data_IF_341437554152
#
_entry.id   IF_341437554152
#
_cell.length_a   1.000
_cell.length_b   1.000
_cell.length_c   1.000
_cell.angle_alpha   90.00
_cell.angle_beta   90.00
_cell.angle_gamma   90.00
#
_symmetry.space_group_name_H-M   'P 1'
#
loop_
_entity.id
_entity.type
_entity.pdbx_description
1 polymer ?
#
# COMPACT_ATOMS: atom_id res chain seq x y z
N UNK A 1 -19.59 10.31 -3.85
CA UNK A 1 -18.75 11.68 -3.27
C UNK A 1 -17.56 11.33 -2.74
N UNK A 2 -16.35 10.95 -3.15
CA UNK A 2 -15.05 10.69 -2.81
C UNK A 2 -15.11 11.33 -1.54
N UNK A 3 -13.68 10.70 -0.52
CA UNK A 3 -13.35 10.99 0.51
C UNK A 3 -12.80 12.08 0.09
N UNK A 4 -11.89 13.17 0.91
CA UNK A 4 -11.16 14.24 0.67
C UNK A 4 -10.11 13.91 1.09
N UNK A 5 -8.64 14.18 0.19
CA UNK A 5 -7.62 13.92 0.36
C UNK A 5 -6.77 14.12 1.50
N UNK A 6 -7.58 14.89 2.22
CA UNK A 6 -6.73 15.27 3.82
C UNK A 6 -7.12 14.30 4.88
N UNK A 7 -8.29 13.93 4.54
CA UNK A 7 -9.08 12.51 5.12
C UNK A 7 -7.76 11.28 4.89
N UNK A 8 -8.01 11.16 3.63
CA UNK A 8 -6.96 9.92 3.31
C UNK A 8 -5.54 9.88 3.96
N UNK A 9 -4.88 10.81 4.11
CA UNK A 9 -3.35 11.51 4.69
C UNK A 9 -3.84 11.01 6.36
N UNK A 10 -4.93 11.27 6.70
CA UNK A 10 -5.26 11.11 8.17
C UNK A 10 -5.77 9.72 8.62
N UNK A 11 -6.00 8.67 7.82
CA UNK A 11 -6.45 7.26 7.48
C UNK A 11 -4.62 6.60 8.01
N UNK A 12 -4.17 6.89 6.85
CA UNK A 12 -2.39 6.75 6.57
C UNK A 12 -2.48 6.61 7.95
N UNK A 13 -2.09 7.88 8.67
CA UNK A 13 -1.40 8.13 9.55
C UNK A 13 -2.02 7.57 10.78
N UNK A 14 -3.11 6.78 11.03
CA UNK A 14 -3.71 6.51 11.56
C UNK A 14 -3.39 4.54 11.78
N UNK A 15 -3.45 4.05 10.16
CA UNK A 15 -3.22 2.73 9.93
C UNK A 15 -1.26 2.53 10.40
N UNK A 16 -0.50 3.91 10.42
CA UNK A 16 0.92 3.49 10.73
C UNK A 16 1.14 3.40 11.95
N UNK A 17 -0.07 4.06 12.74
CA UNK A 17 0.56 4.13 14.30
C UNK A 17 -0.15 3.05 14.70
N UNK A 18 -1.03 2.40 14.49
CA UNK A 18 -1.24 1.04 14.56
C UNK A 18 -0.22 -0.16 14.39
N UNK A 19 0.47 -0.39 13.42
CA UNK A 19 0.96 -1.17 12.91
C UNK A 19 2.08 -0.69 13.57
N UNK A 20 2.83 -0.15 13.93
CA UNK A 20 3.91 0.18 14.78
C UNK A 20 3.72 0.11 16.15
N UNK A 21 2.58 0.00 16.32
CA UNK A 21 2.43 -0.55 17.70
C UNK A 21 2.91 -1.77 18.29
N UNK A 22 2.88 -2.81 17.46
CA UNK A 22 3.67 -3.91 17.48
C UNK A 22 2.55 -5.12 18.12
N UNK A 23 1.09 -4.72 18.37
CA UNK A 23 0.01 -5.60 18.72
C UNK A 23 -0.68 -5.92 18.04
N UNK A 24 -0.34 -5.49 16.09
CA UNK A 24 -1.37 -5.64 14.91
C UNK A 24 -0.41 -5.79 13.83
N UNK A 25 -1.25 -6.65 12.87
CA UNK A 25 -0.28 -6.67 12.03
C UNK A 25 -1.89 -6.10 10.88
N UNK A 26 -1.56 -5.13 9.89
CA UNK A 26 -2.41 -4.61 9.22
C UNK A 26 -2.35 -5.18 7.46
N UNK A 27 -3.28 -5.51 6.78
CA UNK A 27 -3.55 -5.54 5.54
C UNK A 27 -4.27 -4.85 4.70
N UNK A 28 -3.57 -4.12 3.42
CA UNK A 28 -4.31 -3.18 3.11
C UNK A 28 -4.76 -3.59 1.70
N UNK A 29 -5.81 -3.87 1.30
CA UNK A 29 -6.18 -3.67 -0.03
C UNK A 29 -6.33 -2.48 -0.78
N UNK A 30 -5.13 -2.33 -1.15
CA UNK A 30 -5.13 -0.72 -1.99
C UNK A 30 -4.78 -0.64 -3.40
N UNK A 31 -6.11 0.51 -4.13
CA UNK A 31 -5.68 0.35 -5.75
C UNK A 31 -5.09 1.73 -5.96
N UNK A 32 -4.67 2.74 -5.06
CA UNK A 32 -3.74 3.97 -4.98
C UNK A 32 -2.27 3.48 -4.20
N UNK A 33 -1.63 3.43 -5.55
CA UNK A 33 -0.74 3.38 -5.92
C UNK A 33 0.75 4.04 -4.66
N UNK A 34 0.33 5.57 -4.80
CA UNK A 34 0.83 6.26 -3.59
C UNK A 34 0.46 6.21 -2.88
N UNK A 35 -0.45 5.36 -2.17
CA UNK A 35 -0.91 5.54 -0.91
C UNK A 35 -0.67 4.18 -0.51
N UNK A 36 -0.37 2.90 -1.10
CA UNK A 36 0.48 1.64 -0.69
C UNK A 36 1.90 2.18 -0.72
N UNK A 37 2.43 2.60 -1.57
CA UNK A 37 3.94 3.19 -1.27
C UNK A 37 4.11 3.76 0.25
N UNK A 38 3.36 4.92 0.26
CA UNK A 38 3.16 5.75 1.61
C UNK A 38 3.63 4.79 2.87
N UNK A 39 2.59 3.32 2.75
CA UNK A 39 2.70 2.73 4.25
C UNK A 39 3.32 1.39 3.47
N UNK A 40 3.22 1.42 2.95
CA UNK A 40 3.97 -0.62 2.93
C UNK A 40 5.04 -0.64 3.44
N UNK A 41 5.42 -1.82 4.31
CA UNK A 41 6.58 -2.25 4.73
C UNK A 41 6.52 -3.20 3.87
N UNK A 42 5.74 -4.21 3.29
CA UNK A 42 5.80 -5.07 2.05
C UNK A 42 4.78 -5.06 1.26
N UNK A 43 4.70 -5.36 -0.14
CA UNK A 43 3.76 -5.25 -1.22
C UNK A 43 3.87 -6.29 -2.07
N UNK A 44 2.39 -6.74 -1.90
CA UNK A 44 2.00 -8.20 -2.97
C UNK A 44 1.41 -7.51 -4.27
N UNK A 45 1.55 -7.43 -5.45
CA UNK A 45 0.76 -7.16 -6.96
C UNK A 45 -0.05 -8.71 -7.08
N UNK A 46 -1.18 -8.36 -7.01
CA UNK A 46 -2.42 -9.29 -7.67
C UNK A 46 -2.80 -9.15 -9.41
N UNK A 47 -2.61 -10.05 -9.80
CA UNK A 47 -3.28 -9.96 -11.37
C UNK A 47 -4.12 -11.51 -11.50
N UNK A 48 -5.53 -11.20 -12.28
CA UNK A 48 -6.39 -12.46 -12.39
C UNK A 48 -6.14 -13.26 -11.39
N UNK A 49 -6.06 -13.18 -9.97
CA UNK A 49 -6.00 -14.50 -8.92
C UNK A 49 -4.41 -14.40 -8.73
N UNK A 50 -3.25 -14.32 -9.61
CA UNK A 50 -2.08 -14.42 -9.37
C UNK A 50 -1.20 -13.44 -8.16
N UNK A 51 -0.19 -13.87 -8.02
CA UNK A 51 0.40 -12.91 -7.33
C UNK A 51 1.56 -12.87 -8.33
N UNK A 52 1.64 -11.44 -9.09
CA UNK A 52 2.96 -11.05 -10.36
C UNK A 52 4.18 -10.64 -9.58
N UNK A 53 4.09 -9.67 -8.63
CA UNK A 53 5.22 -9.31 -7.80
C UNK A 53 4.91 -9.40 -6.24
N UNK A 54 5.82 -9.35 -5.40
CA UNK A 54 5.83 -8.81 -4.09
C UNK A 54 7.35 -8.69 -3.48
N UNK A 55 7.59 -7.89 -2.48
CA UNK A 55 8.84 -7.53 -1.73
C UNK A 55 8.72 -6.57 -0.52
N UNK A 56 9.77 -5.84 -0.57
CA UNK A 56 9.77 -4.55 0.66
C UNK A 56 9.38 -3.64 -0.10
N UNK A 57 8.30 -2.45 0.95
CA UNK A 57 7.33 -1.87 -0.03
C UNK A 57 9.01 -0.29 -0.10
N UNK A 58 9.98 0.01 0.31
CA UNK A 58 11.06 0.59 -0.08
C UNK A 58 11.72 0.20 -1.76
N UNK A 59 11.63 -1.27 -1.95
CA UNK A 59 11.76 -1.44 -3.60
C UNK A 59 10.68 -1.26 -4.29
N UNK A 60 9.57 -0.79 -3.79
CA UNK A 60 8.51 -0.62 -5.07
C UNK A 60 8.68 0.32 -6.07
N UNK A 61 9.96 1.20 -5.38
CA UNK A 61 10.08 2.50 -7.14
C UNK A 61 11.17 1.69 -8.11
N UNK A 62 11.97 0.99 -7.13
CA UNK A 62 13.02 0.47 -7.86
C UNK A 62 12.87 -0.35 -8.85
N UNK A 63 11.33 -1.31 -8.80
CA UNK A 63 11.45 -2.55 -9.19
C UNK A 63 10.13 -1.92 -10.14
N UNK A 64 9.69 -0.73 -10.41
CA UNK A 64 8.66 0.01 -11.29
C UNK A 64 7.14 -0.73 -11.12
N UNK A 65 6.58 -1.32 -9.50
CA UNK A 65 5.90 -1.23 -9.13
C UNK A 65 4.29 -0.81 -10.17
N UNK A 66 4.72 0.69 -9.68
CA UNK A 66 3.79 1.55 -10.61
C UNK A 66 3.08 1.25 -11.59
N UNK A 67 3.94 0.37 -12.56
CA UNK A 67 3.68 -0.04 -14.24
C UNK A 67 2.34 -1.24 -14.15
N UNK A 68 3.00 -1.77 -13.25
CA UNK A 68 2.38 -3.40 -12.97
C UNK A 68 0.87 -3.28 -12.56
N UNK A 69 0.30 -1.78 -11.82
CA UNK A 69 -1.05 -1.68 -10.70
C UNK A 69 -1.76 -0.38 -12.14
N UNK A 70 -1.33 -0.17 -13.05
CA UNK A 70 -1.73 0.91 -13.95
C UNK A 70 -3.02 0.41 -15.01
N UNK A 71 -2.89 -0.68 -14.69
CA UNK A 71 -3.83 -1.91 -16.05
C UNK A 71 -5.38 -1.83 -15.27
#
# INVERSE_FOLDING_TARGET
>A
EGIQPSIIKDIGRVIRKLADGGDMAVVLGEQFYDFAEELADAYTVMARGQVIAQGAGCEMPAKGIRELVAI
#
